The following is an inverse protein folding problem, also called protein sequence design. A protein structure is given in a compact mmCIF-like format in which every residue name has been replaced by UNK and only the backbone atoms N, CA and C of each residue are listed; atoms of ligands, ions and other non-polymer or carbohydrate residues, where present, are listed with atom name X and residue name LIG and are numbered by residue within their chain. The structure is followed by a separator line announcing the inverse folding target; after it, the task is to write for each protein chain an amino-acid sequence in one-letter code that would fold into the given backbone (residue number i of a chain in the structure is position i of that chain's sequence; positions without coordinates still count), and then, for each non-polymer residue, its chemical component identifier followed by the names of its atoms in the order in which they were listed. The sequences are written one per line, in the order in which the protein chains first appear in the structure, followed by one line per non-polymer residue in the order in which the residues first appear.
data_IF_192525087739
#
_entry.id   IF_192525087739
#
_cell.length_a   1.000
_cell.length_b   1.000
_cell.length_c   1.000
_cell.angle_alpha   90.00
_cell.angle_beta   90.00
_cell.angle_gamma   90.00
#
_symmetry.space_group_name_H-M   'P 1'
#
loop_
_entity.id
_entity.type
_entity.pdbx_description
1 polymer ?
#
# COMPACT_ATOMS: atom_id res chain seq x y z
N UNK A 1 19.41 8.71 7.40
CA UNK A 1 18.39 7.18 7.30
C UNK A 1 18.10 6.76 6.06
N UNK A 2 17.96 8.15 5.39
CA UNK A 2 17.79 7.46 3.37
C UNK A 2 19.37 6.64 3.07
N UNK A 3 20.43 7.06 3.51
CA UNK A 3 22.05 6.54 3.11
C UNK A 3 21.52 5.01 3.40
N UNK A 4 21.24 4.92 5.08
CA UNK A 4 21.20 3.23 5.00
C UNK A 4 20.09 2.89 4.28
N UNK A 5 19.11 2.91 3.67
CA UNK A 5 17.80 2.58 3.53
C UNK A 5 18.54 2.13 2.01
N UNK A 6 19.28 3.24 0.79
CA UNK A 6 20.19 2.85 -0.15
C UNK A 6 20.68 1.63 -0.09
N UNK A 7 21.82 2.29 0.84
CA UNK A 7 23.17 1.25 1.16
C UNK A 7 23.01 -0.09 1.52
N UNK A 8 21.56 -0.82 1.83
CA UNK A 8 20.93 -2.16 2.34
C UNK A 8 19.97 -2.72 1.16
N UNK A 9 19.81 -1.32 0.23
CA UNK A 9 18.86 -1.98 -0.42
C UNK A 9 17.18 -2.61 -0.04
N UNK A 10 16.71 -2.12 0.95
CA UNK A 10 15.70 -1.80 1.70
C UNK A 10 14.64 -0.60 1.53
N UNK A 11 13.35 -1.79 1.73
CA UNK A 11 12.13 -0.78 1.83
C UNK A 11 12.12 -0.17 2.20
N UNK A 12 11.70 1.79 1.96
CA UNK A 12 11.22 2.54 2.52
C UNK A 12 9.92 2.66 2.56
N UNK A 13 9.20 2.73 3.68
CA UNK A 13 7.65 3.06 4.18
C UNK A 13 7.80 4.62 4.62
N UNK A 14 6.69 5.24 4.56
CA UNK A 14 6.12 6.62 5.22
C UNK A 14 5.73 6.40 6.09
N UNK A 15 5.63 5.38 6.57
CA UNK A 15 4.33 5.35 7.86
C UNK A 15 3.63 6.72 8.00
N UNK A 16 3.06 6.98 9.26
CA UNK A 16 2.28 7.75 9.71
C UNK A 16 2.63 9.14 9.84
N UNK A 17 2.31 9.80 8.32
CA UNK A 17 3.08 11.20 8.18
C UNK A 17 1.67 12.14 7.25
N UNK A 18 1.41 13.51 7.62
CA UNK A 18 0.63 14.05 6.96
C UNK A 18 0.73 13.26 5.44
N UNK A 19 -0.39 14.00 4.58
CA UNK A 19 -0.04 13.70 3.50
C UNK A 19 1.10 14.74 2.98
N UNK A 20 1.20 16.07 3.05
CA UNK A 20 2.59 17.00 2.33
C UNK A 20 3.40 16.23 3.01
N UNK A 21 3.76 15.87 4.09
CA UNK A 21 5.18 15.08 4.50
C UNK A 21 5.25 14.06 4.04
N UNK A 22 4.40 12.76 3.87
CA UNK A 22 4.40 12.04 2.34
C UNK A 22 5.41 12.21 1.29
N UNK A 23 5.04 14.10 0.85
CA UNK A 23 5.24 14.16 -0.39
C UNK A 23 6.64 14.57 -0.41
N UNK A 24 7.12 15.44 0.69
CA UNK A 24 8.36 15.90 0.83
C UNK A 24 9.42 14.51 1.05
N UNK A 25 8.90 13.45 1.98
CA UNK A 25 9.73 12.05 2.42
C UNK A 25 9.89 11.36 0.61
N UNK A 26 8.81 11.16 0.00
CA UNK A 26 9.10 10.94 -1.67
C UNK A 26 9.76 11.41 -2.07
N UNK A 27 9.73 12.86 -2.23
CA UNK A 27 10.54 13.61 -3.06
C UNK A 27 12.19 13.41 -2.80
N UNK A 28 12.46 13.78 -1.58
CA UNK A 28 14.09 13.27 -1.07
C UNK A 28 14.51 11.97 -1.00
N UNK A 29 13.53 11.03 -0.75
CA UNK A 29 13.90 9.82 -1.25
C UNK A 29 13.92 9.51 -2.60
N UNK A 30 13.20 9.98 -4.03
CA UNK A 30 13.65 9.50 -4.87
C UNK A 30 15.36 10.65 -5.44
N UNK A 31 15.01 12.14 -4.79
CA UNK A 31 16.63 12.95 -4.84
C UNK A 31 17.65 11.88 -4.86
N UNK A 32 17.52 10.89 -3.48
CA UNK A 32 18.91 10.70 -3.24
C UNK A 32 18.74 8.89 -4.08
N UNK A 33 18.25 8.60 -4.91
CA UNK A 33 17.59 7.33 -5.98
C UNK A 33 17.51 6.01 -5.58
N UNK A 34 16.43 6.58 -4.05
CA UNK A 34 16.08 5.27 -3.38
C UNK A 34 14.94 4.87 -4.63
N UNK A 35 14.45 3.14 -4.66
CA UNK A 35 13.42 2.77 -5.63
C UNK A 35 12.72 2.30 -4.93
N UNK A 36 12.48 1.55 -4.16
CA UNK A 36 11.92 0.94 -2.59
C UNK A 36 10.85 1.92 -1.95
N UNK A 37 10.32 2.36 -2.88
CA UNK A 37 9.46 3.62 -1.53
C UNK A 37 7.82 3.09 -1.85
N UNK A 38 7.08 2.70 -0.37
CA UNK A 38 5.75 2.85 -0.53
C UNK A 38 5.46 3.74 0.32
N UNK A 39 3.96 3.95 -0.03
CA UNK A 39 3.21 5.20 0.60
C UNK A 39 2.33 3.98 1.74
N UNK A 40 2.50 4.03 2.75
CA UNK A 40 1.83 3.13 3.64
C UNK A 40 0.66 3.75 3.65
N UNK A 41 -0.31 2.57 3.97
CA UNK A 41 -1.76 3.12 4.23
C UNK A 41 -2.54 4.49 4.12
N UNK A 42 -1.83 4.74 2.42
CA UNK A 42 -2.60 6.30 2.50
C UNK A 42 -4.29 6.82 2.72
N UNK A 43 -5.26 5.64 2.56
CA UNK A 43 -6.36 6.13 3.26
C UNK A 43 -6.98 5.85 5.03
N UNK A 44 -5.95 5.76 5.62
CA UNK A 44 -6.22 5.69 6.59
C UNK A 44 -6.58 6.68 7.26
N UNK A 45 -7.64 7.26 8.35
CA UNK A 45 -7.74 8.54 8.48
C UNK A 45 -6.65 9.26 9.47
N UNK A 46 -5.62 8.29 10.07
CA UNK A 46 -4.45 9.22 10.29
C UNK A 46 -3.19 9.34 9.68
N UNK A 47 -3.51 9.32 8.37
CA UNK A 47 -2.90 9.59 6.88
C UNK A 47 -3.77 10.22 5.94
N UNK A 48 -4.82 9.96 5.79
CA UNK A 48 -6.52 10.72 5.08
C UNK A 48 -6.02 11.51 4.07
N UNK A 49 -5.06 10.71 2.67
CA UNK A 49 -4.24 11.18 1.47
C UNK A 49 -5.74 11.03 0.39
N UNK A 50 -6.19 12.55 0.13
CA UNK A 50 -7.11 12.27 -1.01
C UNK A 50 -6.78 11.62 -2.17
N UNK A 51 -7.60 11.01 -2.82
CA UNK A 51 -7.20 10.23 -4.34
C UNK A 51 -6.47 10.95 -4.85
N UNK A 52 -7.04 12.13 -5.46
CA UNK A 52 -6.01 12.98 -6.40
C UNK A 52 -4.32 13.06 -5.73
N UNK A 53 -4.51 12.99 -4.56
CA UNK A 53 -3.24 13.17 -4.23
C UNK A 53 -2.09 11.93 -4.40
N UNK A 54 -3.22 10.53 -4.08
CA UNK A 54 -2.31 9.56 -4.17
C UNK A 54 -2.48 9.13 -5.99
N UNK A 55 -3.04 9.86 -6.86
CA UNK A 55 -3.05 9.72 -8.06
C UNK A 55 -1.30 10.64 -8.50
N UNK A 56 -1.82 11.83 -8.09
CA UNK A 56 -0.41 12.62 -8.42
C UNK A 56 0.76 11.91 -7.83
N UNK A 57 0.88 11.50 -6.36
CA UNK A 57 2.59 10.98 -5.76
C UNK A 57 2.86 9.69 -6.39
N UNK A 58 1.91 9.06 -7.07
CA UNK A 58 2.37 8.00 -7.95
C UNK A 58 2.74 8.52 -9.54
N UNK A 59 2.09 9.32 -10.13
CA UNK A 59 2.31 9.92 -11.51
C UNK A 59 3.61 10.61 -11.64
N UNK A 60 4.05 11.56 -10.36
CA UNK A 60 5.10 12.01 -10.12
C UNK A 60 6.34 11.35 -9.74
N UNK A 61 6.08 10.39 -8.76
CA UNK A 61 7.41 9.57 -8.11
C UNK A 61 7.54 8.18 -8.46
N UNK A 62 6.46 7.77 -9.06
CA UNK A 62 5.92 5.99 -9.23
C UNK A 62 6.50 5.39 -8.19
N UNK A 63 6.08 5.54 -7.00
CA UNK A 63 5.63 4.82 -5.65
C UNK A 63 4.74 3.54 -5.55
N UNK A 64 5.20 2.50 -5.01
CA UNK A 64 3.57 2.16 -4.35
C UNK A 64 3.03 2.62 -3.21
N UNK A 65 1.61 2.08 -3.48
CA UNK A 65 0.49 2.47 -2.29
C UNK A 65 0.57 0.90 -1.88
N UNK A 66 0.77 1.18 -0.56
CA UNK A 66 0.64 0.24 0.43
C UNK A 66 -1.33 0.25 0.81
N UNK A 67 -2.43 -0.59 0.61
CA UNK A 67 -3.32 -0.75 0.49
C UNK A 67 -3.84 -1.89 1.64
N UNK A 68 -4.37 -1.43 2.85
CA UNK A 68 -4.93 -2.57 3.90
C UNK A 68 -6.16 -3.13 3.69
N UNK A 69 -6.72 -4.10 4.42
CA UNK A 69 -8.10 -4.41 4.54
C UNK A 69 -9.01 -3.72 5.17
N UNK A 70 -8.54 -3.53 6.19
CA UNK A 70 -9.12 -2.39 7.40
C UNK A 70 -7.99 -1.68 8.28
N UNK A 71 -9.30 -0.37 9.26
CA UNK A 71 -8.28 0.08 9.88
C UNK A 71 -8.95 0.14 10.89
N UNK A 72 -8.06 0.08 12.44
CA UNK A 72 -8.24 0.09 13.58
C UNK A 72 -8.79 1.60 13.75
N UNK A 73 -10.24 1.43 14.40
CA UNK A 73 -11.13 2.41 15.36
C UNK A 73 -10.74 2.63 16.82
N UNK A 74 -10.10 1.73 17.30
CA UNK A 74 -10.09 1.34 18.54
C UNK A 74 -11.54 0.27 19.42
N UNK A 75 -11.08 0.49 20.61
CA UNK A 75 -12.38 -0.07 21.72
C UNK A 75 -13.09 -1.24 21.03
N UNK A 76 -12.19 -2.19 20.59
CA UNK A 76 -12.83 -3.22 19.42
C UNK A 76 -13.35 -3.28 18.50
N UNK A 77 -13.14 -2.00 17.43
CA UNK A 77 -13.90 -1.88 16.50
C UNK A 77 -12.97 -1.31 15.29
N UNK A 78 -13.14 -2.07 14.14
CA UNK A 78 -12.44 -1.49 12.87
C UNK A 78 -13.33 -1.19 11.69
N UNK A 79 -13.06 -0.58 10.66
CA UNK A 79 -13.82 -0.41 9.79
C UNK A 79 -12.92 -0.58 8.27
N UNK A 80 -13.61 -1.47 7.95
CA UNK A 80 -13.35 -2.50 6.72
C UNK A 80 -13.14 -1.20 5.23
N UNK A 81 -12.40 -0.97 4.52
CA UNK A 81 -11.28 -0.18 3.28
C UNK A 81 -11.90 -0.83 2.04
N UNK A 82 -12.57 -1.90 2.34
CA UNK A 82 -12.96 -2.66 0.74
C UNK A 82 -13.30 -1.33 -0.19
N UNK A 83 -14.21 -0.92 -0.33
CA UNK A 83 -14.95 -0.09 -1.41
C UNK A 83 -13.59 1.23 -1.66
N UNK A 84 -12.84 1.30 -0.71
CA UNK A 84 -11.81 2.40 -0.89
C UNK A 84 -10.82 2.16 -1.89
N UNK A 85 -10.42 0.79 -1.51
CA UNK A 85 -9.16 0.15 -1.98
C UNK A 85 -9.69 0.12 -3.61
N UNK A 86 -10.53 -0.65 -3.99
CA UNK A 86 -11.29 -1.21 -5.00
C UNK A 86 -11.28 0.63 -5.60
N UNK A 87 -12.08 1.57 -5.75
CA UNK A 87 -11.59 2.53 -6.16
C UNK A 87 -10.80 3.42 -6.71
N UNK A 88 -9.77 2.97 -5.76
CA UNK A 88 -8.49 3.56 -5.77
C UNK A 88 -7.38 2.21 -7.23
N UNK A 89 -7.76 1.36 -6.79
CA UNK A 89 -7.09 0.46 -7.67
C UNK A 89 -7.77 0.76 -8.95
N UNK A 90 -9.23 1.31 -9.21
CA UNK A 90 -9.32 1.48 -10.40
C UNK A 90 -8.80 2.61 -10.83
N UNK A 91 -8.70 3.57 -10.39
CA UNK A 91 -7.89 5.16 -10.78
C UNK A 91 -6.25 5.12 -11.02
N UNK A 92 -5.88 4.49 -9.97
CA UNK A 92 -4.77 4.42 -10.23
C UNK A 92 -4.05 3.67 -11.12
N UNK A 93 -4.89 2.14 -10.72
CA UNK A 93 -4.14 1.14 -11.88
C UNK A 93 -3.51 0.20 -10.90
N UNK A 94 -3.15 -0.97 -11.25
CA UNK A 94 -2.57 -2.32 -10.62
C UNK A 94 -1.47 -2.18 -10.24
N UNK A 95 -0.54 -1.93 -10.92
CA UNK A 95 0.99 -1.68 -10.98
C UNK A 95 1.53 -0.67 -9.49
N UNK A 96 0.75 -0.06 -9.46
CA UNK A 96 1.23 0.91 -8.19
C UNK A 96 0.61 0.66 -6.86
N UNK A 97 -0.14 -0.87 -6.94
CA UNK A 97 -1.18 -0.68 -5.83
C UNK A 97 -0.38 -2.09 -5.00
N UNK A 98 0.34 -2.22 -3.64
CA UNK A 98 0.35 -3.36 -2.72
C UNK A 98 -1.04 -3.59 -2.23
N UNK A 99 -1.49 -4.93 -2.19
CA UNK A 99 -2.55 -5.02 -1.03
C UNK A 99 -1.87 -6.05 -0.03
N UNK A 100 -1.97 -5.35 1.30
CA UNK A 100 -2.28 -6.36 2.59
C UNK A 100 -2.75 -5.69 3.57
N UNK A 101 -2.89 -6.75 4.84
CA UNK A 101 -3.92 -6.48 5.44
C UNK A 101 -3.84 -5.30 6.82
N UNK A 102 -2.25 -5.18 6.97
CA UNK A 102 -2.13 -4.69 8.55
C UNK A 102 -2.87 -5.17 9.91
N UNK A 103 -3.22 -6.61 9.50
CA UNK A 103 -3.68 -7.16 10.12
C UNK A 103 -2.55 -7.71 11.35
N UNK A 104 -2.63 -7.35 13.03
CA UNK A 104 -2.56 -7.96 14.05
C UNK A 104 -2.88 -7.69 15.27
N UNK A 105 -3.28 -6.48 14.96
CA UNK A 105 -4.53 -5.64 15.98
C UNK A 105 -5.69 -6.97 16.45
N UNK A 106 -6.08 -6.86 17.86
CA UNK A 106 -6.99 -7.54 18.31
C UNK A 106 -8.68 -7.33 17.94
N UNK A 107 -8.62 -5.73 17.27
CA UNK A 107 -10.35 -5.85 16.65
C UNK A 107 -10.19 -6.06 14.79
N UNK A 108 -8.98 -6.12 14.61
CA UNK A 108 -9.11 -6.59 13.35
C UNK A 108 -9.30 -8.78 12.92
N UNK A 109 -9.69 -8.99 12.04
CA UNK A 109 -10.01 -10.51 12.06
C UNK A 109 -8.59 -10.83 11.52
N UNK A 110 -8.17 -11.74 11.75
CA UNK A 110 -7.25 -13.25 11.54
C UNK A 110 -6.70 -12.60 10.11
N UNK A 111 -5.30 -12.35 10.05
CA UNK A 111 -4.54 -11.79 9.00
C UNK A 111 -4.98 -12.60 7.49
N UNK A 112 -5.18 -14.06 7.64
CA UNK A 112 -5.40 -14.87 6.42
C UNK A 112 -6.86 -15.10 5.99
N UNK A 113 -7.82 -14.46 6.81
CA UNK A 113 -9.02 -14.19 7.09
C UNK A 113 -9.40 -12.85 6.17
N UNK A 114 -8.74 -12.03 6.67
CA UNK A 114 -9.05 -10.93 6.64
C UNK A 114 -8.59 -10.83 4.42
N UNK A 115 -7.12 -11.07 4.84
CA UNK A 115 -6.42 -11.33 3.11
C UNK A 115 -7.23 -11.98 2.29
N UNK A 116 -7.99 -13.33 2.28
CA UNK A 116 -8.72 -13.95 1.56
C UNK A 116 -10.17 -12.82 1.17
N UNK A 117 -10.67 -12.64 2.30
CA UNK A 117 -12.10 -11.74 2.01
C UNK A 117 -11.65 -10.55 1.13
N UNK A 118 -10.42 -10.15 1.18
CA UNK A 118 -10.32 -9.20 0.47
C UNK A 118 -9.83 -9.49 -1.02
N UNK A 119 -9.13 -10.27 -1.40
CA UNK A 119 -8.89 -11.24 -2.73
C UNK A 119 -10.18 -11.48 -3.77
N UNK A 120 -11.52 -12.13 -2.33
CA UNK A 120 -12.14 -12.08 -2.93
C UNK A 120 -13.19 -11.24 -3.53
N UNK A 121 -13.16 -10.43 -2.34
CA UNK A 121 -13.81 -8.83 -2.32
C UNK A 121 -13.37 -8.15 -4.19
N UNK A 122 -12.37 -8.00 -4.26
CA UNK A 122 -11.74 -7.53 -5.51
C UNK A 122 -12.02 -8.33 -6.69
N UNK A 123 -11.89 -9.72 -6.65
CA UNK A 123 -12.30 -10.87 -7.74
C UNK A 123 -14.10 -10.47 -8.09
N UNK A 124 -14.66 -10.86 -7.16
CA UNK A 124 -16.45 -10.51 -7.34
C UNK A 124 -16.55 -8.94 -7.57
N UNK A 125 -15.78 -7.76 -7.79
CA UNK A 125 -15.64 -6.76 -8.54
C UNK A 125 -15.04 -6.17 -9.41
N UNK A 126 -14.61 -7.31 -9.99
CA UNK A 126 -13.98 -7.37 -11.62
C UNK A 126 -12.78 -7.28 -11.69
N UNK A 127 -12.01 -7.30 -10.39
CA UNK A 127 -10.26 -7.04 -11.07
C UNK A 127 -10.23 -8.73 -11.35
N UNK A 128 -8.98 -8.72 -12.80
CA UNK A 128 -8.83 -9.87 -13.05
C UNK A 128 -7.79 -10.90 -12.18
N UNK A 129 -7.36 -12.08 -12.51
CA UNK A 129 -6.90 -12.72 -11.52
C UNK A 129 -5.04 -12.32 -11.97
N UNK A 130 -4.54 -11.71 -12.75
CA UNK A 130 -3.55 -11.62 -13.06
C UNK A 130 -3.03 -10.16 -12.31
N UNK A 131 -4.08 -9.22 -12.25
CA UNK A 131 -4.17 -8.14 -11.10
C UNK A 131 -3.60 -8.53 -10.25
N UNK A 132 -4.53 -9.26 -9.29
CA UNK A 132 -4.44 -9.72 -8.51
C UNK A 132 -3.03 -10.29 -7.51
N UNK A 133 -2.57 -11.25 -8.49
CA UNK A 133 -1.36 -12.14 -8.14
C UNK A 133 -0.37 -10.84 -8.55
N UNK A 134 -0.29 -9.76 -9.03
CA UNK A 134 0.47 -8.54 -9.37
C UNK A 134 0.50 -8.29 -8.09
N UNK A 135 -0.71 -7.84 -7.44
CA UNK A 135 -0.77 -6.76 -6.38
C UNK A 135 -0.10 -7.53 -4.66
N UNK A 136 -0.77 -8.77 -5.16
CA UNK A 136 -0.33 -9.64 -3.56
C UNK A 136 0.80 -10.52 -3.36
N UNK A 137 1.11 -11.03 -4.66
CA UNK A 137 2.52 -11.71 -4.91
C UNK A 137 3.95 -10.89 -5.95
N UNK A 138 3.64 -10.98 -6.88
CA UNK A 138 4.92 -9.75 -7.73
C UNK A 138 5.55 -8.91 -7.08
N UNK A 139 4.82 -7.79 -6.92
CA UNK A 139 5.28 -6.32 -6.17
C UNK A 139 6.26 -7.19 -4.75
N UNK A 140 5.69 -7.61 -3.88
CA UNK A 140 6.40 -7.73 -2.66
C UNK A 140 7.66 -8.50 -2.84
N UNK A 141 7.60 -9.80 -3.96
CA UNK A 141 8.56 -10.36 -4.43
C UNK A 141 10.11 -9.06 -4.72
N UNK A 142 9.44 -8.92 -5.84
CA UNK A 142 10.15 -7.57 -6.52
C UNK A 142 10.92 -6.61 -5.51
N UNK A 143 10.29 -5.86 -4.06
CA UNK A 143 10.62 -5.58 -3.06
C UNK A 143 11.73 -5.99 -2.46
N UNK A 144 11.77 -7.33 -2.30
CA UNK A 144 12.50 -8.19 -1.74
C UNK A 144 13.35 -8.89 -2.18
N UNK A 145 13.73 -8.50 -3.53
CA UNK A 145 15.01 -8.86 -4.77
C UNK A 145 14.71 -10.80 -4.38
N UNK A 146 13.29 -10.90 -4.53
CA UNK A 146 13.23 -12.99 -4.52
C UNK A 146 12.73 -12.76 -6.42
N UNK A 147 13.07 -14.36 -6.55
CA UNK A 147 12.75 -14.59 -8.03
C UNK A 147 11.60 -15.40 -7.63
N UNK A 148 10.89 -15.62 -8.60
CA UNK A 148 9.89 -15.93 -9.04
C UNK A 148 10.12 -17.54 -9.65
N UNK A 149 9.67 -18.28 -8.57
CA UNK A 149 10.20 -19.92 -8.52
C UNK A 149 8.41 -20.70 -10.07
#
# INVERSE_FOLDING_TARGET
MFQLVKDFDVVLGTGHVSPEECFIVVEAARAMGLKKVVVTHPEWWIVDMSIEDQLRIVKDYDVLLERCFAQNMGGGKYKSNLPENLKVIKTVGYKNVMISTDGGQTENPNWEIAYEQYMQYMADHGIPEDQLRYMTHTIQMGLLNLEEK
#
